data_IF_703699914547
#
_entry.id   IF_703699914547
#
_cell.length_a   1.000
_cell.length_b   1.000
_cell.length_c   1.000
_cell.angle_alpha   90.00
_cell.angle_beta   90.00
_cell.angle_gamma   90.00
#
_symmetry.space_group_name_H-M   'P 1'
#
loop_
_entity.id
_entity.type
_entity.pdbx_description
1 polymer ?
#
# COMPACT_ATOMS: atom_id res chain seq x y z
N UNK A 1 -95.98 34.57 12.23
CA UNK A 1 -96.28 33.55 13.56
C UNK A 1 -94.52 32.88 13.83
N UNK A 2 -94.20 33.61 15.26
CA UNK A 2 -92.99 32.54 16.23
C UNK A 2 -92.16 31.97 14.99
N UNK A 3 -90.95 31.75 15.92
CA UNK A 3 -90.34 32.14 17.22
C UNK A 3 -88.78 32.14 16.22
N UNK A 4 -87.81 32.29 16.98
CA UNK A 4 -87.12 32.27 18.08
C UNK A 4 -85.82 31.18 17.75
N UNK A 5 -84.53 31.70 17.66
CA UNK A 5 -83.68 31.90 18.68
C UNK A 5 -82.46 30.57 18.58
N UNK A 6 -81.40 29.99 18.11
CA UNK A 6 -80.37 29.99 18.70
C UNK A 6 -79.02 30.60 18.19
N UNK A 7 -78.33 31.15 18.60
CA UNK A 7 -76.83 31.67 18.69
C UNK A 7 -76.18 30.79 19.62
N UNK A 8 -75.46 30.08 19.21
CA UNK A 8 -73.84 29.29 19.32
C UNK A 8 -72.76 29.25 18.85
N UNK A 9 -72.12 30.07 18.70
CA UNK A 9 -71.02 30.02 19.53
C UNK A 9 -69.91 28.86 19.52
N UNK A 10 -68.39 28.69 19.07
CA UNK A 10 -67.74 27.64 19.10
C UNK A 10 -66.63 27.87 18.16
N UNK A 11 -65.59 28.17 19.19
CA UNK A 11 -64.19 28.68 19.43
C UNK A 11 -63.57 28.43 18.45
N UNK A 12 -63.06 28.85 17.30
CA UNK A 12 -61.52 28.18 16.62
C UNK A 12 -60.44 27.82 17.89
N UNK A 13 -60.34 26.41 17.42
CA UNK A 13 -59.34 26.27 18.15
C UNK A 13 -58.03 26.09 17.24
N UNK A 14 -56.68 27.30 16.99
CA UNK A 14 -56.08 26.93 16.12
C UNK A 14 -54.77 25.94 16.81
N UNK A 15 -54.67 25.06 16.40
CA UNK A 15 -53.74 23.80 16.74
C UNK A 15 -52.67 24.16 15.88
N UNK A 16 -51.56 24.77 16.52
CA UNK A 16 -50.58 25.33 15.85
C UNK A 16 -49.47 23.82 16.61
N UNK A 17 -49.59 23.41 15.14
CA UNK A 17 -48.99 22.34 14.90
C UNK A 17 -47.22 22.80 14.95
N UNK A 18 -46.32 22.24 16.27
CA UNK A 18 -44.94 22.66 15.89
C UNK A 18 -44.66 21.48 15.17
N UNK A 19 -44.30 21.48 13.94
CA UNK A 19 -43.64 20.50 13.30
C UNK A 19 -41.87 20.75 13.98
N UNK A 20 -41.48 20.02 15.27
CA UNK A 20 -40.25 19.62 15.34
C UNK A 20 -39.59 19.26 14.18
N UNK A 21 -38.92 19.54 12.81
CA UNK A 21 -38.28 18.70 12.28
C UNK A 21 -36.77 18.30 12.89
N UNK A 22 -36.65 17.34 13.69
CA UNK A 22 -35.59 17.13 14.07
C UNK A 22 -34.48 16.88 12.71
N UNK A 23 -33.43 17.66 12.36
CA UNK A 23 -32.43 17.37 11.89
C UNK A 23 -31.50 16.27 12.80
N UNK A 24 -31.74 15.13 12.19
CA UNK A 24 -30.80 14.12 12.65
C UNK A 24 -29.52 14.05 11.39
N UNK A 25 -28.48 14.96 11.89
CA UNK A 25 -27.08 14.93 11.41
C UNK A 25 -26.61 13.39 11.31
N UNK A 26 -27.39 13.15 10.53
CA UNK A 26 -26.77 11.49 10.12
C UNK A 26 -25.00 12.41 9.70
N UNK A 27 -24.12 12.28 10.66
CA UNK A 27 -23.06 12.24 10.19
C UNK A 27 -22.52 10.78 8.85
N UNK A 28 -22.44 11.59 8.15
CA UNK A 28 -21.94 10.40 6.73
C UNK A 28 -20.82 10.21 7.69
N UNK A 29 -20.68 8.47 8.53
CA UNK A 29 -19.36 7.93 8.62
C UNK A 29 -18.60 8.23 6.99
N UNK A 30 -17.69 9.21 7.78
CA UNK A 30 -16.57 9.16 6.15
C UNK A 30 -15.77 8.21 6.25
N UNK A 31 -16.37 7.69 4.51
CA UNK A 31 -15.86 6.90 4.15
C UNK A 31 -14.28 6.07 4.35
N UNK A 32 -13.51 5.58 5.28
CA UNK A 32 -12.69 5.05 5.78
C UNK A 32 -11.70 5.29 4.16
N UNK A 33 -10.29 5.68 4.27
CA UNK A 33 -9.28 5.45 3.79
C UNK A 33 -7.99 4.83 4.11
N UNK A 34 -7.25 4.54 3.44
CA UNK A 34 -6.15 3.07 3.51
C UNK A 34 -5.06 4.21 4.08
N UNK A 35 -4.84 4.66 5.13
CA UNK A 35 -4.58 5.71 6.17
C UNK A 35 -5.11 6.27 7.74
N UNK A 36 -3.91 6.02 8.62
CA UNK A 36 -3.81 5.90 9.94
C UNK A 36 -3.23 7.42 10.47
N UNK A 37 -3.81 7.75 11.46
CA UNK A 37 -3.23 8.99 12.38
C UNK A 37 -3.07 8.40 13.41
N UNK A 38 -1.54 8.55 13.90
CA UNK A 38 -1.30 7.81 15.32
C UNK A 38 -0.68 8.84 16.15
N UNK A 39 -1.21 9.38 17.39
CA UNK A 39 -0.82 10.11 18.24
C UNK A 39 -0.36 9.63 19.22
N UNK A 40 0.90 9.96 19.96
CA UNK A 40 1.53 10.31 21.01
C UNK A 40 2.95 10.82 21.20
N UNK A 41 3.09 10.76 22.79
CA UNK A 41 4.39 11.41 23.22
C UNK A 41 4.33 12.75 22.91
N UNK A 42 3.39 13.33 22.39
CA UNK A 42 3.39 15.03 21.80
C UNK A 42 3.24 15.14 20.32
N UNK A 43 3.74 14.64 19.55
CA UNK A 43 3.65 14.08 18.06
C UNK A 43 2.56 14.05 17.48
N UNK A 44 2.18 13.91 16.18
CA UNK A 44 1.72 13.49 15.32
C UNK A 44 2.49 12.82 14.09
N UNK A 45 2.10 11.38 13.61
CA UNK A 45 2.33 10.44 12.61
C UNK A 45 0.97 9.83 11.56
N UNK A 46 1.17 10.34 10.30
CA UNK A 46 0.21 9.83 9.42
C UNK A 46 1.13 8.69 8.88
N UNK A 47 -0.01 7.59 8.39
CA UNK A 47 0.73 5.94 8.24
C UNK A 47 -0.21 5.43 6.50
N UNK A 48 0.06 6.13 6.31
CA UNK A 48 -0.41 5.34 4.38
C UNK A 48 0.17 4.30 4.24
N UNK A 49 -0.83 3.37 4.04
CA UNK A 49 -0.86 2.14 3.42
C UNK A 49 -0.81 2.20 1.40
N UNK A 50 0.93 2.10 1.58
CA UNK A 50 1.04 2.17 -0.24
C UNK A 50 0.39 0.88 -1.45
N UNK A 51 0.27 1.14 -2.16
CA UNK A 51 -0.02 0.26 -3.94
C UNK A 51 1.22 1.20 -4.46
N UNK A 52 1.94 0.53 -4.81
CA UNK A 52 3.10 1.17 -5.48
C UNK A 52 2.94 0.70 -7.40
N UNK A 53 2.01 0.68 -7.83
CA UNK A 53 1.49 0.55 -8.52
C UNK A 53 -0.05 0.64 -8.83
N UNK A 54 -0.21 1.95 -9.49
CA UNK A 54 -2.10 2.54 -9.21
C UNK A 54 -2.35 2.65 -11.10
N UNK A 55 -4.03 2.73 -11.13
CA UNK A 55 -4.23 3.25 -12.23
C UNK A 55 -4.93 4.85 -12.48
N UNK A 56 -4.60 5.40 -13.74
CA UNK A 56 -5.64 6.67 -13.99
C UNK A 56 -6.70 6.40 -12.65
N UNK A 57 -7.52 5.77 -12.87
CA UNK A 57 -8.57 5.86 -12.19
C UNK A 57 -9.00 5.90 -11.02
N UNK A 58 -8.13 5.76 -10.35
CA UNK A 58 -7.61 5.85 -8.86
C UNK A 58 -7.43 7.35 -8.50
N UNK A 59 -6.91 8.47 -9.50
CA UNK A 59 -7.13 9.86 -9.59
C UNK A 59 -8.25 10.17 -9.33
N UNK A 60 -9.00 11.82 -8.42
CA UNK A 60 -7.83 12.14 -7.90
C UNK A 60 -8.34 11.19 -6.52
N UNK A 61 -6.98 11.21 -5.96
CA UNK A 61 -6.96 10.43 -4.31
C UNK A 61 -8.02 11.00 -3.40
N UNK A 62 -8.31 10.06 -2.55
CA UNK A 62 -8.95 10.57 -1.42
C UNK A 62 -8.69 11.68 -0.79
N UNK A 63 -9.24 12.87 -0.40
CA UNK A 63 -8.94 14.11 0.84
C UNK A 63 -8.38 13.92 1.63
N UNK A 64 -8.58 12.58 2.36
CA UNK A 64 -8.11 12.69 4.10
C UNK A 64 -6.40 11.98 3.10
N UNK A 65 -6.21 11.63 2.20
CA UNK A 65 -4.74 11.14 1.79
C UNK A 65 -4.16 12.54 1.88
N UNK A 66 -4.25 13.71 0.98
CA UNK A 66 -3.80 15.02 0.46
C UNK A 66 -4.10 15.76 1.74
N UNK A 67 -4.97 15.84 2.43
CA UNK A 67 -4.96 16.22 3.97
C UNK A 67 -4.14 15.72 4.64
N UNK A 68 -3.32 14.50 5.21
CA UNK A 68 -2.31 14.25 5.71
C UNK A 68 -1.19 14.79 5.06
N UNK A 69 -0.85 14.55 3.79
CA UNK A 69 0.46 15.19 3.23
C UNK A 69 0.43 16.68 3.35
N UNK A 70 -0.85 17.53 3.26
CA UNK A 70 -0.62 18.87 3.87
C UNK A 70 -0.26 19.20 4.91
N UNK A 71 -1.22 18.56 6.21
CA UNK A 71 -0.37 18.72 7.29
C UNK A 71 1.16 18.20 7.99
N UNK A 72 1.64 17.20 7.02
CA UNK A 72 2.80 16.65 7.27
C UNK A 72 4.11 17.95 6.95
N UNK A 73 5.20 17.79 7.49
CA UNK A 73 6.29 18.63 7.08
C UNK A 73 7.68 17.76 6.80
N UNK A 74 7.57 16.66 6.71
CA UNK A 74 8.22 15.14 6.65
C UNK A 74 7.55 14.19 5.98
N UNK A 75 8.18 13.64 4.56
CA UNK A 75 7.59 12.62 3.94
C UNK A 75 8.33 11.54 4.24
N UNK A 76 8.28 10.45 4.95
CA UNK A 76 9.40 9.43 4.75
C UNK A 76 8.81 8.51 4.32
N UNK A 77 9.38 7.62 3.23
CA UNK A 77 9.47 6.18 2.34
C UNK A 77 10.19 5.06 3.32
N UNK A 78 9.66 4.11 2.32
CA UNK A 78 10.81 3.05 2.56
C UNK A 78 11.99 2.70 2.47
N UNK A 79 12.82 3.67 1.04
CA UNK A 79 13.81 4.02 0.36
C UNK A 79 13.53 5.30 0.15
N UNK A 80 14.22 6.10 0.28
CA UNK A 80 14.08 7.77 -0.34
C UNK A 80 14.12 7.60 -2.14
N UNK A 81 13.53 7.68 -2.55
CA UNK A 81 13.14 7.43 -4.17
C UNK A 81 14.31 7.95 -4.77
N UNK A 82 14.47 9.43 -4.44
CA UNK A 82 16.24 9.89 -5.16
C UNK A 82 16.96 8.63 -5.08
N UNK A 83 17.27 7.93 -4.37
CA UNK A 83 18.39 6.82 -4.05
C UNK A 83 18.00 5.74 -5.21
N UNK A 84 16.46 5.37 -4.93
CA UNK A 84 16.44 4.13 -6.10
C UNK A 84 16.54 5.17 -7.46
N UNK A 85 16.05 6.34 -7.75
CA UNK A 85 16.56 6.98 -9.28
C UNK A 85 17.85 7.31 -9.53
N UNK A 86 18.84 7.22 -8.71
CA UNK A 86 19.98 7.51 -8.63
C UNK A 86 20.57 6.40 -9.82
N UNK A 87 21.14 6.84 -10.89
CA UNK A 87 21.90 5.43 -11.70
C UNK A 87 23.21 4.72 -11.31
N UNK A 88 23.87 5.21 -10.58
CA UNK A 88 24.44 4.35 -9.76
C UNK A 88 23.38 3.26 -9.05
N UNK A 89 22.85 3.39 -8.08
CA UNK A 89 21.71 2.42 -7.61
C UNK A 89 20.89 1.87 -8.34
N UNK A 90 20.47 2.14 -9.25
CA UNK A 90 19.87 1.52 -10.80
C UNK A 90 20.72 0.40 -11.23
N UNK A 91 22.07 0.98 -11.67
CA UNK A 91 23.05 -0.07 -12.42
C UNK A 91 23.56 -1.58 -11.56
N UNK A 92 23.52 -0.94 -9.70
CA UNK A 92 23.81 -1.74 -8.77
C UNK A 92 22.54 -2.80 -8.90
N UNK A 93 21.11 -2.07 -8.90
CA UNK A 93 20.18 -3.03 -8.90
C UNK A 93 20.41 -4.47 -10.19
N UNK A 94 20.63 -3.74 -11.14
CA UNK A 94 20.42 -4.35 -12.38
C UNK A 94 22.10 -5.52 -12.61
N UNK A 95 23.09 -5.58 -11.62
CA UNK A 95 24.35 -6.22 -11.73
C UNK A 95 24.00 -7.18 -10.01
N UNK A 96 23.23 -6.89 -9.65
CA UNK A 96 23.06 -7.70 -8.61
C UNK A 96 21.52 -8.77 -8.73
N UNK A 97 21.15 -8.56 -9.67
CA UNK A 97 20.23 -8.95 -10.61
C UNK A 97 20.88 -10.64 -11.66
N UNK A 98 21.70 -9.93 -12.02
CA UNK A 98 22.38 -10.47 -13.11
C UNK A 98 23.01 -12.29 -12.41
N UNK A 99 23.06 -13.40 -13.32
CA UNK A 99 23.52 -14.34 -13.23
C UNK A 99 24.82 -14.26 -13.84
N UNK A 100 25.74 -15.32 -13.24
CA UNK A 100 27.16 -15.64 -14.12
C UNK A 100 27.10 -16.06 -15.34
N UNK A 101 27.62 -15.48 -16.50
CA UNK A 101 27.68 -15.81 -17.68
C UNK A 101 27.58 -17.73 -18.46
N UNK A 102 27.72 -18.24 -16.90
CA UNK A 102 28.20 -19.77 -17.93
C UNK A 102 26.86 -20.77 -16.90
N UNK A 103 25.73 -19.85 -15.68
CA UNK A 103 25.36 -20.39 -15.19
C UNK A 103 23.78 -19.43 -15.31
N UNK A 104 23.05 -19.81 -16.63
CA UNK A 104 22.05 -19.13 -17.27
C UNK A 104 20.45 -19.74 -16.24
N UNK A 105 19.79 -19.17 -16.33
CA UNK A 105 18.76 -18.98 -15.59
C UNK A 105 17.63 -20.70 -15.65
N UNK A 106 17.86 -21.38 -16.65
CA UNK A 106 16.95 -22.77 -16.90
C UNK A 106 18.76 -23.81 -16.20
N UNK A 107 19.91 -23.32 -15.77
CA UNK A 107 20.54 -24.19 -15.00
C UNK A 107 20.64 -24.18 -13.76
N UNK A 108 20.25 -23.14 -13.22
CA UNK A 108 20.09 -22.43 -11.53
C UNK A 108 18.23 -22.90 -11.25
N UNK A 109 17.64 -22.98 -11.56
CA UNK A 109 16.25 -23.48 -11.31
C UNK A 109 15.69 -24.61 -11.86
N UNK A 110 14.57 -25.50 -11.56
CA UNK A 110 14.03 -26.62 -12.04
C UNK A 110 13.27 -26.37 -13.04
N UNK A 111 13.13 -27.62 -14.53
CA UNK A 111 12.41 -27.23 -15.46
C UNK A 111 11.17 -27.49 -15.19
N UNK A 112 10.16 -27.56 -14.08
CA UNK A 112 9.14 -27.36 -13.88
C UNK A 112 9.23 -25.84 -13.92
N UNK A 113 9.76 -24.63 -13.14
CA UNK A 113 9.93 -23.57 -12.86
C UNK A 113 10.35 -22.49 -14.24
N UNK A 114 11.37 -23.41 -15.18
CA UNK A 114 11.98 -22.87 -16.47
C UNK A 114 10.70 -22.76 -17.45
N UNK A 115 9.76 -23.73 -17.42
CA UNK A 115 8.59 -24.10 -18.41
C UNK A 115 7.68 -23.10 -17.55
N UNK A 116 7.36 -22.97 -16.68
CA UNK A 116 6.89 -21.61 -16.45
C UNK A 116 7.23 -20.33 -17.03
N UNK A 117 8.06 -19.93 -16.44
CA UNK A 117 9.10 -18.73 -17.27
C UNK A 117 8.80 -18.56 -18.59
N UNK A 118 8.95 -20.11 -19.58
CA UNK A 118 8.76 -19.68 -20.98
C UNK A 118 7.61 -19.63 -20.74
N UNK A 119 6.57 -20.14 -20.84
CA UNK A 119 5.08 -19.73 -20.83
C UNK A 119 5.08 -18.48 -20.75
N UNK A 120 5.47 -17.80 -19.46
CA UNK A 120 4.84 -16.05 -19.08
C UNK A 120 5.37 -15.40 -19.89
N UNK A 121 6.71 -15.57 -20.21
CA UNK A 121 7.49 -14.73 -21.54
C UNK A 121 6.93 -14.97 -23.13
N UNK A 122 6.31 -15.89 -23.11
CA UNK A 122 5.58 -15.97 -24.57
C UNK A 122 4.28 -15.23 -24.52
N UNK A 123 3.58 -15.58 -23.58
CA UNK A 123 2.30 -14.06 -23.07
C UNK A 123 2.29 -12.71 -23.17
N UNK A 124 3.61 -12.86 -22.95
CA UNK A 124 4.23 -11.10 -22.61
C UNK A 124 4.52 -10.20 -23.73
N UNK A 125 5.22 -11.53 -24.97
CA UNK A 125 5.79 -11.14 -26.26
C UNK A 125 7.41 -10.77 -26.29
N UNK A 126 8.04 -11.52 -24.78
CA UNK A 126 9.56 -11.67 -24.50
C UNK A 126 10.15 -12.36 -25.20
N UNK A 127 11.32 -11.84 -25.27
CA UNK A 127 12.55 -13.07 -25.87
C UNK A 127 12.81 -13.56 -24.71
N UNK A 128 12.50 -15.23 -24.51
CA UNK A 128 13.38 -16.15 -23.14
C UNK A 128 14.80 -15.56 -23.24
N UNK A 129 15.70 -15.34 -23.92
CA UNK A 129 16.80 -14.94 -23.92
C UNK A 129 17.41 -13.56 -22.88
N UNK A 130 16.74 -12.63 -23.25
CA UNK A 130 16.32 -11.63 -22.23
C UNK A 130 16.50 -12.18 -20.32
N UNK A 131 15.98 -13.06 -20.57
CA UNK A 131 15.73 -13.40 -18.94
C UNK A 131 16.41 -14.77 -18.51
N UNK A 132 17.46 -15.02 -19.43
CA UNK A 132 18.33 -16.27 -19.01
C UNK A 132 19.42 -15.52 -18.29
N UNK A 133 19.79 -14.74 -18.61
CA UNK A 133 20.75 -13.76 -17.40
C UNK A 133 20.61 -13.30 -16.35
N UNK A 134 19.23 -13.33 -15.54
CA UNK A 134 18.70 -12.77 -14.45
C UNK A 134 18.32 -14.11 -13.60
N UNK A 135 18.87 -13.45 -11.88
CA UNK A 135 18.82 -14.46 -11.03
C UNK A 135 17.30 -14.49 -11.25
N UNK A 136 16.40 -15.57 -10.50
CA UNK A 136 15.19 -15.72 -10.27
C UNK A 136 14.50 -14.59 -9.48
N UNK A 137 14.71 -14.51 -8.80
CA UNK A 137 14.41 -13.18 -7.45
C UNK A 137 14.06 -12.14 -8.56
N UNK A 138 14.65 -11.40 -9.42
CA UNK A 138 14.86 -10.38 -10.88
C UNK A 138 13.86 -10.79 -11.66
N UNK A 139 13.98 -12.49 -12.17
CA UNK A 139 12.31 -12.86 -13.28
C UNK A 139 11.44 -12.44 -12.67
N UNK A 140 10.79 -12.73 -11.63
CA UNK A 140 9.78 -12.78 -10.56
C UNK A 140 9.32 -11.57 -10.15
N UNK A 141 10.35 -10.44 -9.95
CA UNK A 141 9.97 -8.84 -10.14
C UNK A 141 9.52 -8.29 -11.34
N UNK A 142 10.36 -8.80 -12.34
CA UNK A 142 10.18 -8.02 -14.00
C UNK A 142 8.96 -9.03 -14.62
N UNK A 143 8.55 -9.84 -14.43
CA UNK A 143 7.59 -10.36 -14.76
C UNK A 143 6.16 -10.30 -13.85
N UNK A 144 6.03 -10.54 -12.84
CA UNK A 144 4.71 -9.73 -11.74
C UNK A 144 4.46 -8.20 -12.38
N UNK A 145 5.98 -6.88 -11.83
CA UNK A 145 5.53 -5.58 -13.07
C UNK A 145 4.95 -5.68 -14.12
N UNK A 146 5.49 -5.95 -15.37
CA UNK A 146 4.96 -6.42 -16.68
C UNK A 146 3.08 -6.68 -16.28
N UNK A 147 2.77 -8.02 -15.79
CA UNK A 147 1.73 -8.34 -15.93
C UNK A 147 0.61 -7.02 -14.82
N UNK A 148 1.12 -6.64 -14.03
CA UNK A 148 0.57 -5.36 -14.09
C UNK A 148 -0.10 -4.09 -15.00
N UNK A 149 1.13 -4.17 -15.55
CA UNK A 149 1.33 -3.17 -16.63
C UNK A 149 0.52 -3.28 -17.96
N UNK A 150 0.28 -5.17 -17.64
CA UNK A 150 -0.59 -5.02 -18.64
C UNK A 150 -2.28 -4.96 -18.22
N UNK A 151 -2.84 -5.08 -17.12
CA UNK A 151 -3.58 -4.89 -16.56
C UNK A 151 -4.05 -3.25 -16.54
N UNK A 152 -3.08 -2.64 -16.68
CA UNK A 152 -3.29 -0.84 -16.80
C UNK A 152 -2.81 -0.08 -15.52
N UNK A 153 -2.39 -0.92 -14.86
CA UNK A 153 -1.42 -0.39 -13.71
C UNK A 153 -0.03 -0.02 -13.86
N UNK A 154 0.49 1.27 -13.30
CA UNK A 154 1.81 1.82 -13.43
C UNK A 154 2.24 2.56 -12.44
N UNK A 155 3.96 2.02 -12.37
CA UNK A 155 4.42 2.71 -11.19
C UNK A 155 4.59 3.82 -11.50
N UNK A 156 4.58 4.66 -12.08
CA UNK A 156 4.67 6.41 -12.69
C UNK A 156 3.79 6.97 -11.58
N UNK A 157 2.62 5.76 -11.94
CA UNK A 157 0.97 6.48 -10.79
C UNK A 157 0.88 5.57 -9.66
N UNK A 158 1.96 5.33 -9.21
CA UNK A 158 2.43 4.59 -7.27
C UNK A 158 1.85 5.85 -6.42
N UNK A 159 1.90 5.18 -5.49
CA UNK A 159 1.13 6.55 -4.26
C UNK A 159 2.26 6.70 -3.71
N UNK A 160 3.53 5.91 -3.59
CA UNK A 160 5.02 6.30 -3.30
C UNK A 160 5.50 7.39 -4.48
N UNK A 161 5.23 7.14 -5.19
CA UNK A 161 6.34 8.34 -6.16
C UNK A 161 5.14 9.65 -6.27
N UNK A 162 3.35 9.24 -6.46
CA UNK A 162 2.88 10.97 -5.94
C UNK A 162 3.28 11.31 -5.11
N UNK A 163 3.58 10.88 -3.69
CA UNK A 163 3.98 11.98 -2.98
C UNK A 163 5.29 12.69 -2.87
N UNK A 164 6.11 11.61 -3.24
CA UNK A 164 7.89 11.91 -3.40
C UNK A 164 7.76 13.11 -4.36
N UNK A 165 6.75 13.16 -5.54
CA UNK A 165 7.10 14.41 -6.67
C UNK A 165 5.99 15.33 -5.91
N UNK A 166 5.26 15.30 -5.11
CA UNK A 166 4.45 16.18 -4.56
C UNK A 166 5.53 16.91 -3.39
N UNK A 167 6.05 16.06 -3.00
CA UNK A 167 7.28 16.83 -2.02
C UNK A 167 8.18 17.43 -2.45
N UNK A 168 8.94 16.90 -3.47
CA UNK A 168 9.85 17.56 -4.41
C UNK A 168 9.85 18.88 -4.76
N UNK A 169 8.31 18.76 -5.20
CA UNK A 169 7.38 20.35 -5.95
C UNK A 169 7.48 21.65 -4.61
N UNK A 170 6.77 20.88 -3.39
CA UNK A 170 6.80 21.51 -2.44
C UNK A 170 7.62 22.11 -1.45
N UNK A 171 9.07 21.60 -1.63
CA UNK A 171 10.36 21.72 -1.15
C UNK A 171 10.19 21.12 0.60
N UNK A 172 9.26 20.18 0.52
CA UNK A 172 9.28 19.00 1.97
C UNK A 172 10.46 18.32 1.50
N UNK A 173 11.37 18.03 2.91
CA UNK A 173 12.27 17.02 3.24
C UNK A 173 11.70 15.63 2.89
N UNK A 174 12.22 14.66 2.34
CA UNK A 174 12.06 13.06 2.20
C UNK A 174 12.77 12.46 2.53
N UNK A 175 12.66 11.22 3.64
CA UNK A 175 13.17 10.30 3.80
C UNK A 175 13.07 9.10 3.72
N UNK A 176 14.27 7.74 3.70
CA UNK A 176 14.18 6.58 3.59
C UNK A 176 14.19 5.99 5.26
N UNK A 177 13.41 4.89 5.52
CA UNK A 177 13.39 4.45 6.52
C UNK A 177 15.07 3.38 5.92
N UNK A 178 15.25 2.80 5.08
CA UNK A 178 16.29 2.04 4.80
C UNK A 178 16.86 2.54 3.24
N UNK A 179 17.80 2.22 2.90
CA UNK A 179 18.93 2.20 1.83
C UNK A 179 18.42 1.30 0.67
N UNK A 180 18.26 1.68 -0.57
CA UNK A 180 17.52 0.61 -1.90
C UNK A 180 18.83 -0.17 -1.70
N UNK A 181 19.88 -0.46 -1.17
CA UNK A 181 20.85 -1.45 -1.31
C UNK A 181 20.30 -2.67 -0.25
N UNK A 182 20.37 -2.06 1.05
CA UNK A 182 19.43 -2.74 1.67
C UNK A 182 18.32 -3.66 0.91
N UNK A 183 17.30 -2.98 0.82
CA UNK A 183 16.17 -3.49 0.27
C UNK A 183 16.43 -4.25 -0.58
N UNK A 184 17.41 -3.96 -2.21
CA UNK A 184 17.57 -5.27 -2.87
C UNK A 184 18.08 -6.31 -2.01
N UNK A 185 19.44 -6.36 -0.97
CA UNK A 185 19.58 -7.40 0.09
C UNK A 185 18.82 -8.26 0.31
N UNK A 186 17.47 -7.94 0.70
CA UNK A 186 16.22 -8.65 1.42
C UNK A 186 15.80 -9.84 -0.10
N UNK A 187 15.84 -9.25 -1.35
CA UNK A 187 15.95 -10.22 -2.39
C UNK A 187 17.06 -11.31 -2.72
N UNK A 188 18.38 -10.53 -3.01
CA UNK A 188 19.88 -10.85 -3.58
C UNK A 188 19.87 -12.06 -2.67
N UNK A 189 19.80 -11.79 -1.22
CA UNK A 189 20.28 -12.20 -0.64
C UNK A 189 19.86 -13.55 0.09
N UNK A 190 18.41 -14.19 -0.42
CA UNK A 190 17.96 -15.29 -0.32
C UNK A 190 18.91 -16.36 -0.97
N UNK A 191 18.70 -17.24 -0.50
CA UNK A 191 19.45 -18.88 -1.29
C UNK A 191 18.55 -19.05 -2.71
N UNK A 192 19.31 -19.77 -3.56
CA UNK A 192 18.82 -19.69 -5.17
C UNK A 192 17.15 -20.76 -4.76
N UNK A 193 17.19 -21.30 -4.07
CA UNK A 193 16.32 -22.41 -3.84
C UNK A 193 14.82 -21.76 -3.11
N UNK A 194 15.16 -20.41 -2.69
CA UNK A 194 13.95 -19.26 -1.88
C UNK A 194 14.03 -18.63 -3.16
N UNK A 195 14.63 -18.32 -4.19
CA UNK A 195 14.73 -17.41 -5.28
C UNK A 195 13.57 -18.21 -6.10
N UNK A 196 14.05 -19.41 -6.36
CA UNK A 196 13.13 -19.85 -7.38
C UNK A 196 11.80 -20.40 -6.72
N UNK A 197 11.68 -20.68 -5.47
CA UNK A 197 10.53 -20.60 -5.11
C UNK A 197 9.94 -19.55 -5.24
N UNK A 198 10.15 -18.13 -4.90
CA UNK A 198 9.15 -17.37 -5.52
C UNK A 198 9.25 -16.63 -6.33
N UNK A 199 10.11 -16.59 -7.55
CA UNK A 199 9.34 -17.26 -8.83
C UNK A 199 8.48 -18.07 -9.08
N UNK A 200 8.58 -19.08 -8.89
CA UNK A 200 7.28 -20.39 -8.93
C UNK A 200 5.77 -20.07 -8.67
N UNK A 201 6.02 -19.27 -7.40
CA UNK A 201 4.83 -19.07 -6.44
C UNK A 201 4.70 -17.88 -7.27
N UNK A 202 4.64 -16.34 -8.19
CA UNK A 202 4.70 -15.65 -8.44
C UNK A 202 4.31 -15.75 -9.64
N UNK A 203 4.47 -16.99 -10.50
CA UNK A 203 3.71 -17.23 -11.74
C UNK A 203 2.71 -18.53 -11.80
N UNK A 204 2.31 -18.94 -10.90
CA UNK A 204 1.77 -20.25 -10.59
C UNK A 204 -0.13 -19.74 -11.19
N UNK A 205 -0.98 -18.96 -10.88
CA UNK A 205 -1.79 -18.78 -11.00
C UNK A 205 -2.32 -17.11 -11.57
N UNK A 206 -2.02 -16.74 -12.42
CA UNK A 206 -2.31 -15.16 -13.15
C UNK A 206 -4.01 -14.67 -13.13
N UNK A 207 -4.94 -15.76 -13.50
CA UNK A 207 -6.09 -15.58 -13.48
C UNK A 207 -6.54 -15.28 -12.17
N UNK A 208 -6.32 -16.41 -10.87
CA UNK A 208 -6.80 -16.06 -9.49
C UNK A 208 -5.37 -14.49 -9.09
N UNK A 209 -4.19 -14.24 -9.62
CA UNK A 209 -3.39 -13.05 -9.27
C UNK A 209 -4.33 -12.12 -9.40
N UNK A 210 -4.73 -12.05 -10.92
CA UNK A 210 -5.25 -10.90 -11.70
C UNK A 210 -6.56 -10.40 -10.88
N UNK A 211 -7.70 -11.38 -10.15
CA UNK A 211 -8.60 -11.02 -9.63
C UNK A 211 -8.23 -10.87 -8.09
N UNK A 212 -7.33 -11.16 -7.35
CA UNK A 212 -6.55 -10.70 -6.39
C UNK A 212 -6.04 -9.46 -6.27
N UNK A 213 -5.62 -8.84 -7.68
CA UNK A 213 -5.35 -7.63 -7.78
C UNK A 213 -6.17 -6.42 -7.59
N UNK A 214 -7.33 -6.75 -8.08
CA UNK A 214 -8.59 -6.04 -8.18
C UNK A 214 -9.10 -5.82 -7.21
N UNK A 215 -9.18 -7.12 -6.40
CA UNK A 215 -9.83 -6.65 -5.11
C UNK A 215 -8.67 -6.31 -4.19
N UNK A 216 -7.72 -6.65 -4.16
CA UNK A 216 -6.77 -6.01 -3.30
C UNK A 216 -6.55 -4.19 -3.18
N UNK A 217 -7.00 -3.75 -4.64
CA UNK A 217 -6.82 -2.27 -5.09
C UNK A 217 -8.40 -1.46 -4.78
N UNK A 218 -9.33 -2.37 -4.87
CA UNK A 218 -10.58 -1.88 -4.67
C UNK A 218 -10.76 -1.79 -2.91
N UNK A 219 -10.03 -2.91 -2.23
CA UNK A 219 -10.17 -2.67 -0.68
C UNK A 219 -9.67 -1.72 -0.26
N UNK A 220 -8.34 -1.47 -0.82
CA UNK A 220 -7.55 0.05 -0.65
C UNK A 220 -8.37 1.12 -0.91
N UNK A 221 -8.77 1.34 -1.95
CA UNK A 221 -9.70 2.28 -2.07
C UNK A 221 -10.81 2.42 -1.22
N UNK A 222 -11.27 1.62 -0.66
CA UNK A 222 -12.86 1.82 0.59
C UNK A 222 -11.97 1.31 1.76
N UNK A 223 -10.70 1.51 1.79
CA UNK A 223 -10.47 1.48 3.55
C UNK A 223 -10.31 0.22 4.33
N UNK A 224 -11.00 -1.31 2.95
CA UNK A 224 -10.71 -2.23 3.72
C UNK A 224 -9.88 -2.94 4.09
N UNK A 225 -9.14 -2.52 5.15
CA UNK A 225 -8.13 -2.77 5.97
C UNK A 225 -8.29 -4.72 6.39
N UNK A 226 -9.37 -5.01 6.73
CA UNK A 226 -9.00 -6.67 6.79
C UNK A 226 -9.11 -7.63 5.40
N UNK A 227 -9.90 -7.05 4.89
CA UNK A 227 -9.96 -7.52 3.70
C UNK A 227 -8.64 -6.92 2.58
N UNK A 228 -7.74 -6.64 2.46
CA UNK A 228 -6.40 -6.34 2.22
C UNK A 228 -5.29 -7.22 3.02
N UNK A 229 -5.08 -7.23 4.48
CA UNK A 229 -4.40 -7.97 5.37
C UNK A 229 -5.13 -9.46 4.64
N UNK A 230 -6.09 -9.87 4.62
CA UNK A 230 -6.83 -11.19 3.89
C UNK A 230 -5.37 -11.40 2.84
N UNK A 231 -5.91 -10.59 1.73
CA UNK A 231 -5.25 -10.94 0.39
C UNK A 231 -3.53 -11.00 0.51
N UNK A 232 -3.19 -9.75 0.82
CA UNK A 232 -1.49 -9.99 1.09
C UNK A 232 -0.72 -10.89 2.27
N UNK A 233 -1.56 -10.54 3.17
CA UNK A 233 -0.76 -11.67 4.25
C UNK A 233 -1.21 -13.29 4.37
N UNK A 234 -2.03 -13.03 3.65
CA UNK A 234 -2.46 -14.33 3.78
C UNK A 234 -2.13 -15.71 2.78
N UNK A 235 -1.22 -14.73 1.55
CA UNK A 235 -0.11 -15.73 0.59
C UNK A 235 1.06 -15.58 1.20
N UNK A 236 1.79 -14.53 1.88
CA UNK A 236 3.12 -13.80 2.24
C UNK A 236 3.09 -15.01 3.64
N UNK A 237 2.17 -15.25 4.47
CA UNK A 237 2.05 -16.17 5.45
C UNK A 237 2.67 -17.37 5.59
N UNK A 238 2.43 -18.25 4.42
CA UNK A 238 2.15 -19.30 3.54
C UNK A 238 3.97 -19.28 3.52
N UNK A 239 4.91 -18.43 3.74
CA UNK A 239 6.02 -18.17 3.25
C UNK A 239 6.75 -18.11 4.54
N UNK A 240 6.87 -18.21 5.66
CA UNK A 240 7.65 -17.87 6.83
C UNK A 240 9.15 -17.41 6.74
N UNK A 241 9.99 -17.85 5.47
CA UNK A 241 11.15 -16.86 5.51
C UNK A 241 10.86 -15.72 4.50
N UNK A 242 10.19 -15.70 3.15
CA UNK A 242 10.01 -14.45 2.78
C UNK A 242 8.96 -13.16 3.88
N UNK A 243 7.68 -13.88 4.41
CA UNK A 243 7.59 -13.38 5.59
C UNK A 243 8.45 -12.12 6.72
N UNK A 244 9.06 -13.10 7.01
CA UNK A 244 10.16 -12.95 8.32
C UNK A 244 11.03 -11.63 7.39
N UNK A 245 11.92 -11.74 6.45
CA UNK A 245 12.72 -11.40 5.86
C UNK A 245 12.40 -10.17 4.92
N UNK A 246 11.25 -9.86 4.46
CA UNK A 246 10.24 -8.84 3.53
C UNK A 246 9.75 -7.94 4.81
N UNK A 247 8.95 -8.13 5.53
CA UNK A 247 8.10 -7.59 6.48
C UNK A 247 8.52 -6.98 7.66
N UNK A 248 8.64 -8.77 8.53
CA UNK A 248 8.88 -8.57 10.41
C UNK A 248 10.16 -7.83 10.52
N UNK A 249 10.92 -8.23 9.89
CA UNK A 249 12.32 -7.80 10.48
C UNK A 249 12.64 -6.21 9.77
N UNK A 250 11.77 -5.82 8.43
CA UNK A 250 11.80 -4.69 8.38
C UNK A 250 11.14 -3.84 9.54
N UNK A 251 9.77 -4.06 9.93
CA UNK A 251 9.25 -3.32 10.55
C UNK A 251 9.48 -3.18 11.98
N UNK A 252 10.61 -4.05 12.64
CA UNK A 252 10.89 -3.54 13.75
C UNK A 252 12.40 -3.38 13.41
N UNK A 253 13.15 -3.01 12.26
CA UNK A 253 14.23 -1.99 12.62
C UNK A 253 13.52 -0.63 11.91
N UNK A 254 12.60 -0.50 11.54
CA UNK A 254 11.89 1.15 11.47
C UNK A 254 10.53 1.75 12.52
N UNK A 255 10.66 0.71 13.58
CA UNK A 255 10.07 1.15 14.58
C UNK A 255 10.55 2.15 15.51
N UNK A 256 12.04 1.88 15.72
CA UNK A 256 12.63 2.72 16.67
C UNK A 256 12.61 3.97 15.95
N UNK A 257 13.25 4.10 14.80
CA UNK A 257 12.19 5.28 13.31
C UNK A 257 11.25 6.39 13.59
N UNK A 258 10.53 4.99 13.59
CA UNK A 258 8.87 6.17 14.01
C UNK A 258 8.25 6.30 15.08
N UNK A 259 9.20 5.93 15.85
CA UNK A 259 9.22 6.48 17.33
C UNK A 259 9.79 7.67 17.69
N UNK A 260 10.58 7.88 17.04
CA UNK A 260 11.39 8.64 17.05
C UNK A 260 10.74 10.23 16.36
N UNK A 261 9.95 10.28 15.26
CA UNK A 261 9.11 10.96 14.35
C UNK A 261 8.58 11.59 15.73
N UNK A 262 7.96 11.02 16.93
CA UNK A 262 6.60 11.72 17.45
C UNK A 262 6.97 12.56 18.34
N UNK A 263 8.36 12.57 18.54
CA UNK A 263 9.26 13.66 19.14
C UNK A 263 9.78 14.74 18.95
N UNK A 264 9.40 14.56 17.29
CA UNK A 264 9.69 16.39 16.58
C UNK A 264 8.82 16.75 16.76
N UNK A 265 8.91 18.50 16.58
CA UNK A 265 8.07 19.54 15.87
C UNK A 265 8.01 20.02 14.95
N UNK A 266 6.47 19.45 14.99
CA UNK A 266 5.88 19.20 13.50
C UNK A 266 5.68 17.47 13.07
N UNK A 267 4.86 17.21 12.31
CA UNK A 267 4.29 16.27 11.56
C UNK A 267 4.77 15.41 10.40
N UNK A 268 4.90 13.86 10.45
CA UNK A 268 5.62 13.15 9.67
C UNK A 268 4.37 12.69 8.81
N UNK A 269 4.42 12.51 7.26
CA UNK A 269 3.74 11.59 6.51
C UNK A 269 4.77 10.21 6.39
N UNK A 270 4.30 8.70 6.45
CA UNK A 270 5.17 7.97 6.46
C UNK A 270 4.14 7.03 5.26
N UNK A 271 4.83 7.01 4.26
CA UNK A 271 4.02 6.59 2.71
C UNK A 271 5.10 4.74 2.73
N UNK A 272 4.37 3.91 3.41
CA UNK A 272 5.28 2.38 3.21
C UNK A 272 4.33 1.23 2.40
N UNK A 273 4.40 0.23 1.85
CA UNK A 273 3.64 -1.26 1.13
C UNK A 273 2.88 -0.82 2.28
N UNK A 274 1.09 -1.27 1.75
CA UNK A 274 -0.08 -1.72 2.80
C UNK A 274 0.48 -2.86 3.62
N UNK A 275 1.32 -3.84 3.18
CA UNK A 275 1.41 -4.64 3.59
C UNK A 275 2.18 -4.84 4.69
N UNK A 276 2.91 -3.51 5.49
CA UNK A 276 3.93 -2.73 6.47
C UNK A 276 3.11 -2.33 7.58
N UNK A 277 1.81 -2.09 6.97
CA UNK A 277 0.79 -1.40 7.93
C UNK A 277 -0.28 -2.51 9.25
N UNK A 278 -0.55 -4.12 8.27
CA UNK A 278 -1.40 -4.76 8.58
C UNK A 278 -1.19 -6.25 9.72
N UNK A 279 -1.71 -6.70 10.44
CA UNK A 279 -1.22 -7.57 11.06
C UNK A 279 -1.23 -7.40 12.31
N UNK A 280 -0.77 -8.61 13.53
CA UNK A 280 0.05 -8.81 14.18
C UNK A 280 1.71 -8.51 14.43
N UNK A 281 2.19 -8.27 13.06
CA UNK A 281 3.31 -7.79 13.04
C UNK A 281 3.52 -6.46 12.22
N UNK A 282 2.53 -6.02 12.04
CA UNK A 282 1.85 -4.09 11.60
C UNK A 282 2.75 -3.37 12.04
N UNK A 283 2.90 -2.61 11.51
CA UNK A 283 3.44 -1.20 12.21
C UNK A 283 2.06 -0.84 13.35
N UNK A 284 0.84 -0.75 12.54
CA UNK A 284 -0.18 -0.04 13.21
C UNK A 284 -0.51 -1.04 14.85
N UNK A 285 -0.08 -2.85 14.76
CA UNK A 285 -0.62 -3.55 15.86
C UNK A 285 0.98 -3.30 16.98
N UNK A 286 2.29 -3.07 16.37
CA UNK A 286 3.59 -2.46 16.97
C UNK A 286 3.25 -1.14 18.28
N UNK A 287 2.50 -0.26 16.94
CA UNK A 287 2.58 1.02 17.69
C UNK A 287 1.21 1.09 18.72
N UNK A 288 0.58 0.29 18.36
CA UNK A 288 -0.97 0.38 19.78
C UNK A 288 -0.40 -0.77 20.78
N UNK A 289 0.43 -1.66 20.67
CA UNK A 289 1.10 -2.51 21.85
C UNK A 289 2.16 -1.68 22.34
N UNK A 290 2.55 -0.36 22.13
CA UNK A 290 3.63 0.87 22.67
C UNK A 290 3.09 1.82 22.71
N UNK A 291 1.66 1.83 23.59
CA UNK A 291 0.53 2.87 23.75
C UNK A 291 0.22 3.96 23.27
N UNK A 292 0.78 4.05 21.52
CA UNK A 292 0.34 4.96 20.67
C UNK A 292 -1.42 4.53 20.27
N UNK A 293 -2.12 6.04 20.26
CA UNK A 293 -3.56 5.79 19.88
C UNK A 293 -2.99 5.72 18.32
N UNK A 294 -4.07 4.89 17.39
CA UNK A 294 -3.54 4.94 15.98
C UNK A 294 -4.81 4.49 15.31
N UNK A 295 -5.79 5.45 14.91
CA UNK A 295 -7.27 5.63 14.15
C UNK A 295 -6.92 5.48 12.77
N UNK A 296 -7.62 4.76 11.96
CA UNK A 296 -7.23 4.74 10.62
C UNK A 296 -8.94 5.97 10.41
N UNK A 297 -8.74 7.04 9.15
CA UNK A 297 -8.81 8.15 8.77
C UNK A 297 -10.08 7.68 7.47
#
# INVERSE_FOLDING_TARGET
MKMMKAWRGASALRSLAIAIVVLVAASAAEAKTFAWRATGKGGVVYLVGSVHLLSKDFYPLNPALEAAYKDADLLVEEVDLAEMLDPTSQMGFLTRGMLPSETPLDKVISAATYGLVVRRTADLGLPIEALKILKPWMVALMLTQMEWQKAGFDAELGLDKHFYDQAKADGKTVQGFETAEYQISRLDGMKMDQQEHLLAESLKDLDAERANMTKLVEGWRAGDAPGVERIVLGELKQEPVLYQRLLVERNKNWLPKIEALFARHGHALIVVGAAHLLGPDGIIAMLRAKGYTVEQQ
#
